data_IF_846775658209
#
_entry.id   IF_846775658209
#
_cell.length_a   1.000
_cell.length_b   1.000
_cell.length_c   1.000
_cell.angle_alpha   90.00
_cell.angle_beta   90.00
_cell.angle_gamma   90.00
#
_symmetry.space_group_name_H-M   'P 1'
#
loop_
_entity.id
_entity.type
_entity.pdbx_description
1 polymer ?
#
# COMPACT_ATOMS: atom_id res chain seq x y z
N UNK A 1 8.29 25.18 -5.05
CA UNK A 1 8.81 23.54 -4.51
C UNK A 1 9.93 23.30 -4.49
N UNK A 2 10.86 23.15 -3.85
CA UNK A 2 12.41 22.77 -3.65
C UNK A 2 12.52 21.94 -4.52
N UNK A 3 13.22 21.21 -5.33
CA UNK A 3 13.37 20.09 -6.39
C UNK A 3 14.03 19.03 -4.86
N UNK A 4 13.86 17.66 -5.15
CA UNK A 4 13.61 16.94 -4.15
C UNK A 4 15.09 16.81 -5.20
N UNK A 5 16.18 16.50 -4.13
CA UNK A 5 17.56 15.57 -4.54
C UNK A 5 17.53 14.48 -4.07
N UNK A 6 17.27 13.46 -4.65
CA UNK A 6 18.02 12.11 -3.83
C UNK A 6 19.40 11.96 -3.32
N UNK A 7 19.22 11.08 -2.29
CA UNK A 7 20.65 10.69 -1.84
C UNK A 7 20.57 8.90 -1.96
N UNK A 8 19.63 8.36 -1.80
CA UNK A 8 19.80 6.83 -2.45
C UNK A 8 19.45 6.34 -3.40
N UNK A 9 19.96 5.52 -4.50
CA UNK A 9 19.66 4.95 -5.31
C UNK A 9 19.63 3.50 -5.46
N UNK A 10 18.52 2.40 -5.79
CA UNK A 10 18.57 1.11 -6.02
C UNK A 10 18.70 0.66 -7.41
N UNK A 11 19.79 0.06 -7.65
CA UNK A 11 19.90 -0.54 -9.10
C UNK A 11 19.96 -2.10 -8.70
N UNK A 12 20.00 -3.38 -9.90
CA UNK A 12 20.27 -4.18 -9.96
C UNK A 12 21.52 -4.59 -10.81
N UNK A 13 22.36 -5.44 -10.44
CA UNK A 13 23.12 -6.24 -10.68
C UNK A 13 23.33 -7.90 -10.55
N UNK A 14 23.07 -8.44 -12.06
CA UNK A 14 22.84 -9.82 -12.12
C UNK A 14 21.53 -10.27 -11.75
N UNK A 15 21.74 -10.62 -10.31
CA UNK A 15 20.23 -11.17 -8.95
C UNK A 15 20.39 -10.37 -8.33
N UNK A 16 21.53 -10.09 -8.02
CA UNK A 16 21.94 -8.65 -6.31
C UNK A 16 20.66 -7.23 -6.49
N UNK A 17 20.51 -6.94 -5.75
CA UNK A 17 19.85 -5.47 -5.71
C UNK A 17 20.98 -4.76 -4.53
N UNK A 18 21.37 -3.57 -5.72
CA UNK A 18 22.57 -2.85 -5.04
C UNK A 18 21.95 -1.21 -4.56
N UNK A 19 21.97 -0.72 -2.80
CA UNK A 19 21.81 0.73 -2.79
C UNK A 19 23.06 1.31 -3.18
N UNK A 20 22.96 2.25 -3.59
CA UNK A 20 24.21 3.63 -3.81
C UNK A 20 25.32 2.39 -4.55
N UNK A 21 25.02 1.64 -5.33
CA UNK A 21 25.89 0.82 -6.06
C UNK A 21 26.80 -0.08 -5.36
N UNK A 22 26.23 -0.51 -3.74
CA UNK A 22 26.83 -1.51 -2.94
C UNK A 22 25.70 -2.76 -2.81
N UNK A 23 26.08 -3.83 -2.65
CA UNK A 23 24.81 -5.10 -2.77
C UNK A 23 24.19 -5.06 -1.24
N UNK A 24 23.18 -5.16 -1.21
CA UNK A 24 22.29 -5.18 0.14
C UNK A 24 22.85 -5.91 0.61
N UNK A 25 22.86 -5.89 2.44
CA UNK A 25 23.84 -7.28 2.78
C UNK A 25 25.01 -8.01 2.36
N UNK A 26 25.97 -7.21 2.23
CA UNK A 26 27.40 -7.33 1.39
C UNK A 26 27.77 -8.15 2.04
N UNK A 27 28.73 -9.16 1.50
CA UNK A 27 29.16 -10.06 2.12
C UNK A 27 28.64 -10.42 3.62
N UNK A 28 27.38 -10.95 3.49
CA UNK A 28 26.66 -11.59 4.82
C UNK A 28 25.70 -13.28 4.15
N UNK A 29 26.25 -14.20 5.49
CA UNK A 29 25.75 -15.10 4.98
C UNK A 29 24.50 -15.28 6.59
N UNK A 30 23.57 -16.37 5.90
CA UNK A 30 22.91 -16.55 7.02
C UNK A 30 22.24 -18.27 6.82
N UNK A 31 23.06 -19.06 7.38
CA UNK A 31 22.92 -20.55 7.72
C UNK A 31 23.33 -21.09 6.53
N UNK A 32 24.77 -20.75 6.55
CA UNK A 32 25.65 -21.04 4.43
C UNK A 32 25.44 -20.72 3.74
N UNK A 33 24.37 -20.13 3.18
CA UNK A 33 23.81 -19.50 2.19
C UNK A 33 23.98 -18.00 2.50
N UNK A 34 24.76 -17.70 1.01
CA UNK A 34 24.88 -15.82 0.91
C UNK A 34 23.59 -15.37 0.55
N UNK A 35 23.10 -14.30 1.83
CA UNK A 35 22.20 -13.21 1.45
C UNK A 35 22.44 -12.14 0.99
N UNK A 36 23.42 -11.75 0.25
CA UNK A 36 24.26 -10.60 -0.10
C UNK A 36 23.31 -10.21 -1.65
N UNK A 37 22.82 -9.24 -1.59
CA UNK A 37 22.27 -8.49 -2.79
C UNK A 37 20.48 -9.20 -2.52
N UNK A 38 19.97 -9.92 -1.31
CA UNK A 38 18.84 -9.86 -1.28
C UNK A 38 18.66 -8.60 -0.28
N UNK A 39 16.92 -8.16 -0.54
CA UNK A 39 16.58 -7.40 0.18
C UNK A 39 15.88 -7.91 1.53
N UNK A 40 15.83 -7.53 2.35
CA UNK A 40 14.84 -7.70 3.76
C UNK A 40 13.98 -6.59 3.42
N UNK A 41 12.55 -7.07 3.26
CA UNK A 41 11.52 -6.50 3.20
C UNK A 41 10.38 -6.73 3.99
N UNK A 42 9.52 -5.88 4.46
CA UNK A 42 8.56 -6.41 5.18
C UNK A 42 7.16 -4.93 4.64
N UNK A 43 6.12 -5.79 4.64
CA UNK A 43 5.15 -5.12 4.11
C UNK A 43 4.23 -4.45 4.63
N UNK A 44 4.24 -3.03 4.64
CA UNK A 44 3.01 -2.28 5.29
C UNK A 44 2.32 -1.46 4.33
N UNK A 45 1.90 -2.37 3.65
CA UNK A 45 0.94 -2.27 2.45
C UNK A 45 -0.02 -0.74 2.76
N UNK A 46 -0.67 -1.11 4.25
CA UNK A 46 -1.78 0.27 4.51
C UNK A 46 -1.18 1.37 5.29
N UNK A 47 -0.24 1.35 4.96
CA UNK A 47 0.53 3.07 5.37
C UNK A 47 -0.23 4.34 5.26
N UNK A 48 -0.47 4.55 3.77
CA UNK A 48 -1.25 5.59 3.25
C UNK A 48 -2.78 5.54 3.54
N UNK A 49 -3.43 4.13 3.64
CA UNK A 49 -4.79 4.53 3.65
C UNK A 49 -5.59 5.41 4.26
N UNK A 50 -7.08 5.53 3.39
CA UNK A 50 -7.89 6.21 4.11
C UNK A 50 -9.17 6.14 3.17
N UNK A 51 -9.94 5.11 4.08
CA UNK A 51 -10.88 4.75 3.72
C UNK A 51 -12.51 5.57 3.57
N UNK A 52 -12.33 6.19 2.09
CA UNK A 52 -13.84 6.87 1.79
C UNK A 52 -15.51 6.35 2.85
N UNK A 53 -15.43 5.11 2.94
CA UNK A 53 -16.71 4.54 3.25
C UNK A 53 -17.02 5.26 4.76
N UNK A 54 -17.91 5.52 4.71
CA UNK A 54 -18.18 6.02 6.04
C UNK A 54 -19.03 4.69 7.06
N UNK A 55 -19.31 3.61 6.82
CA UNK A 55 -19.56 2.55 7.11
C UNK A 55 -18.19 1.83 7.90
N UNK A 56 -17.57 1.98 6.98
CA UNK A 56 -16.25 0.95 7.49
C UNK A 56 -14.71 1.84 7.89
N UNK A 57 -14.80 3.32 7.67
CA UNK A 57 -13.82 4.05 8.04
C UNK A 57 -13.23 3.64 9.75
N UNK A 58 -14.44 3.23 10.66
CA UNK A 58 -14.01 2.87 11.92
C UNK A 58 -13.73 1.58 12.58
N UNK A 59 -12.95 0.61 11.66
CA UNK A 59 -12.49 -0.19 11.57
C UNK A 59 -11.20 -0.52 11.33
N UNK A 60 -10.45 1.07 11.13
CA UNK A 60 -9.38 1.40 11.02
C UNK A 60 -9.06 1.87 12.44
N UNK A 61 -9.58 1.89 13.57
CA UNK A 61 -9.66 3.18 14.12
C UNK A 61 -8.51 2.73 15.17
N UNK A 62 -7.61 3.37 15.97
CA UNK A 62 -6.76 2.96 17.30
C UNK A 62 -7.23 2.92 18.41
N UNK A 63 -6.91 2.02 19.03
CA UNK A 63 -7.34 1.36 20.23
C UNK A 63 -7.05 2.68 21.41
N UNK A 64 -6.17 3.86 21.55
CA UNK A 64 -6.34 4.67 22.65
C UNK A 64 -7.14 5.74 22.19
N UNK A 65 -7.38 6.17 20.81
CA UNK A 65 -8.46 7.28 20.82
C UNK A 65 -9.44 6.81 20.16
N UNK A 66 -9.87 6.16 19.67
CA UNK A 66 -11.40 4.91 18.94
C UNK A 66 -11.64 6.06 17.67
N UNK A 67 -9.85 6.32 16.95
CA UNK A 67 -10.45 7.24 15.82
C UNK A 67 -9.22 6.89 14.34
N UNK A 68 -9.65 6.46 13.41
CA UNK A 68 -8.93 6.90 12.16
C UNK A 68 -8.13 7.90 11.83
N UNK A 69 -7.05 8.35 11.93
CA UNK A 69 -6.01 9.33 11.31
C UNK A 69 -5.33 8.76 10.37
N UNK A 70 -5.20 8.86 9.09
CA UNK A 70 -4.45 8.51 8.12
C UNK A 70 -3.44 9.09 8.18
N UNK A 71 -3.05 10.59 8.46
CA UNK A 71 -2.01 11.25 8.87
C UNK A 71 -1.41 11.16 10.26
N UNK A 72 -1.88 10.26 10.91
CA UNK A 72 -1.41 9.91 12.44
C UNK A 72 -0.62 8.64 11.61
N UNK A 73 -1.62 7.71 11.28
CA UNK A 73 -1.02 6.20 10.39
C UNK A 73 0.86 6.29 9.24
N UNK A 74 0.87 7.64 8.47
CA UNK A 74 1.90 7.89 7.79
C UNK A 74 2.84 8.13 8.70
N UNK A 75 2.45 9.01 9.67
CA UNK A 75 3.51 9.42 10.52
C UNK A 75 4.59 9.09 11.55
N UNK A 76 3.23 7.68 12.47
CA UNK A 76 3.98 6.94 13.12
C UNK A 76 4.92 6.12 12.68
N UNK A 77 4.31 5.50 11.23
CA UNK A 77 5.68 4.27 10.54
C UNK A 77 6.81 5.50 9.63
N UNK A 78 6.68 6.42 9.34
CA UNK A 78 7.76 7.45 9.09
C UNK A 78 8.75 7.82 10.08
N UNK A 79 8.08 8.00 11.62
CA UNK A 79 8.99 7.93 12.70
C UNK A 79 10.08 6.48 13.20
N UNK A 80 9.26 5.34 12.71
CA UNK A 80 10.23 4.16 12.78
C UNK A 80 10.46 3.71 12.01
N UNK A 81 10.58 4.11 10.38
CA UNK A 81 11.70 3.70 9.82
C UNK A 81 13.27 3.21 9.87
N UNK A 82 13.88 4.67 10.78
CA UNK A 82 15.35 4.30 11.09
C UNK A 82 15.30 2.98 12.28
N UNK A 83 14.45 3.08 12.58
CA UNK A 83 14.38 1.74 14.06
C UNK A 83 14.45 0.62 13.56
N UNK A 84 13.29 0.62 12.19
CA UNK A 84 13.38 -0.86 11.46
C UNK A 84 14.66 -1.00 10.60
N UNK A 85 14.97 0.04 9.73
CA UNK A 85 16.31 0.07 9.42
C UNK A 85 17.79 -0.22 10.21
N UNK A 86 18.06 -0.23 11.45
CA UNK A 86 18.79 -0.24 12.61
C UNK A 86 18.78 -2.30 13.01
N UNK A 87 17.65 -2.57 12.71
CA UNK A 87 17.34 -3.98 13.03
C UNK A 87 17.16 -4.56 11.63
N UNK A 88 17.92 -4.76 10.26
CA UNK A 88 18.03 -4.78 9.28
C UNK A 88 17.06 -4.88 8.07
N UNK A 89 16.17 -4.27 8.31
CA UNK A 89 15.19 -4.36 7.54
C UNK A 89 15.57 -3.45 5.99
N UNK A 90 15.93 -3.03 4.83
CA UNK A 90 16.00 -2.54 3.81
C UNK A 90 15.15 -2.19 2.81
N UNK A 91 14.31 -2.58 3.23
CA UNK A 91 12.81 -2.27 2.12
C UNK A 91 11.39 -2.19 3.11
N UNK A 92 10.79 -1.51 2.52
CA UNK A 92 9.35 -1.35 2.99
C UNK A 92 8.03 -1.39 2.06
N UNK A 93 7.30 -2.61 1.98
CA UNK A 93 6.27 -2.98 0.71
C UNK A 93 5.15 -1.48 1.53
N UNK A 94 4.60 -0.50 0.51
CA UNK A 94 3.46 0.56 0.67
C UNK A 94 2.78 0.51 -0.94
N UNK A 95 1.39 0.41 -0.69
CA UNK A 95 0.53 0.00 -1.36
C UNK A 95 -0.70 1.07 -2.03
N UNK A 96 -0.89 1.87 -3.29
CA UNK A 96 -1.25 2.85 -3.44
C UNK A 96 -2.65 2.34 -3.74
N UNK A 97 -3.29 0.73 -3.76
CA UNK A 97 -4.43 0.55 -3.21
C UNK A 97 -4.07 -0.31 -2.16
N UNK A 98 -5.95 -0.83 -1.13
CA UNK A 98 -5.61 -1.28 0.26
C UNK A 98 -5.75 -2.42 0.30
N UNK A 99 -4.72 -3.26 1.40
CA UNK A 99 -5.76 -4.51 1.41
C UNK A 99 -7.07 -4.50 2.92
N UNK A 100 -6.94 -5.72 3.34
CA UNK A 100 -8.19 -6.03 3.69
C UNK A 100 -8.01 -5.78 5.43
N UNK A 101 -9.16 -5.05 6.36
CA UNK A 101 -8.90 -4.83 7.91
C UNK A 101 -9.02 -5.93 8.68
N UNK A 102 -10.21 -6.93 7.76
CA UNK A 102 -10.49 -8.73 8.18
C UNK A 102 -9.86 -9.56 7.43
N UNK A 103 -8.43 -9.01 6.84
CA UNK A 103 -8.32 -10.43 5.88
C UNK A 103 -9.24 -11.29 5.05
N UNK A 104 -9.38 -12.70 5.00
CA UNK A 104 -10.59 -12.96 3.68
C UNK A 104 -11.60 -13.43 4.25
N UNK A 105 -12.17 -12.09 4.45
CA UNK A 105 -13.87 -12.40 4.94
C UNK A 105 -14.94 -13.12 4.37
N UNK A 106 -14.40 -12.65 3.35
CA UNK A 106 -15.44 -12.85 1.79
C UNK A 106 -15.33 -14.45 1.91
N UNK A 107 -14.79 -15.00 2.16
CA UNK A 107 -14.73 -16.76 2.13
C UNK A 107 -15.43 -17.38 3.03
N UNK A 108 -16.10 -16.36 3.96
CA UNK A 108 -17.19 -17.35 4.70
C UNK A 108 -18.26 -16.75 5.13
N UNK A 109 -19.50 -17.34 5.68
CA UNK A 109 -20.48 -16.48 6.31
C UNK A 109 -20.17 -15.48 7.53
N UNK A 110 -19.08 -16.95 8.14
CA UNK A 110 -18.90 -16.10 9.71
C UNK A 110 -18.21 -15.03 9.19
N UNK A 111 -17.42 -14.33 8.91
CA UNK A 111 -16.49 -13.40 8.12
C UNK A 111 -17.65 -12.16 7.67
N UNK A 112 -18.49 -12.66 7.06
CA UNK A 112 -19.39 -11.56 6.61
C UNK A 112 -20.48 -11.25 7.51
N UNK A 113 -20.90 -11.91 8.74
CA UNK A 113 -21.47 -11.57 10.17
C UNK A 113 -20.45 -10.96 11.08
N UNK A 114 -19.33 -10.71 11.20
CA UNK A 114 -18.32 -10.25 12.29
C UNK A 114 -18.29 -8.65 11.38
N UNK A 115 -18.13 -8.77 10.11
CA UNK A 115 -17.97 -7.21 9.80
C UNK A 115 -19.56 -6.75 9.88
N UNK A 116 -20.61 -7.01 9.42
CA UNK A 116 -21.45 -6.41 9.85
C UNK A 116 -22.02 -6.57 11.74
N UNK A 117 -21.72 -7.34 12.38
CA UNK A 117 -21.90 -7.38 13.78
C UNK A 117 -20.96 -5.54 14.10
N UNK A 118 -19.77 -5.79 13.19
CA UNK A 118 -18.79 -4.47 14.17
C UNK A 118 -19.31 -3.18 13.03
N UNK A 119 -20.27 -3.46 11.99
CA UNK A 119 -20.63 -2.31 11.60
C UNK A 119 -21.46 -1.62 11.68
N UNK A 120 -22.77 -2.46 12.27
CA UNK A 120 -23.87 -1.98 13.51
C UNK A 120 -23.41 -1.59 14.38
N UNK A 121 -22.37 -2.18 15.56
CA UNK A 121 -22.15 -1.67 16.44
C UNK A 121 -22.01 -0.01 16.75
N UNK A 122 -21.55 0.45 15.23
CA UNK A 122 -21.38 2.30 14.88
C UNK A 122 -22.64 2.54 14.41
N UNK A 123 -23.13 1.88 13.43
CA UNK A 123 -24.75 2.26 12.31
C UNK A 123 -25.65 1.06 12.44
N UNK A 124 -26.35 1.53 13.43
CA UNK A 124 -27.43 0.45 13.66
C UNK A 124 -28.07 -0.13 12.90
N UNK A 125 -28.68 1.20 11.91
CA UNK A 125 -29.38 0.95 11.08
C UNK A 125 -29.03 0.58 9.60
N UNK A 126 -27.81 0.07 9.74
CA UNK A 126 -26.82 0.38 8.30
C UNK A 126 -27.25 -1.04 7.64
N UNK A 127 -27.65 -0.72 6.47
CA UNK A 127 -27.92 -1.71 5.29
C UNK A 127 -27.01 -2.32 4.55
N UNK A 128 -26.91 -3.27 3.84
CA UNK A 128 -26.33 -3.87 2.65
C UNK A 128 -25.98 -3.09 1.55
N UNK A 129 -26.93 -2.18 0.94
CA UNK A 129 -27.17 -1.76 -0.17
C UNK A 129 -26.40 -0.66 0.56
N UNK A 130 -26.54 0.44 1.17
CA UNK A 130 -25.64 1.38 1.58
C UNK A 130 -24.21 1.11 1.60
N UNK A 131 -23.67 0.00 2.72
CA UNK A 131 -22.37 -0.52 2.77
C UNK A 131 -21.73 -0.87 1.89
N UNK A 132 -22.01 -1.17 0.62
CA UNK A 132 -21.54 -1.61 -0.82
C UNK A 132 -22.35 -1.29 -1.90
N UNK A 133 -22.30 -0.10 -1.39
CA UNK A 133 -23.09 1.31 -2.65
C UNK A 133 -22.48 1.20 -3.44
N UNK A 134 -22.28 1.07 -4.97
CA UNK A 134 -21.42 1.01 -6.14
C UNK A 134 -20.62 -0.36 -6.36
N UNK A 135 -21.00 -1.31 -5.11
CA UNK A 135 -20.48 -2.40 -5.21
C UNK A 135 -21.16 -3.48 -6.15
N UNK A 136 -20.58 -4.81 -6.71
CA UNK A 136 -21.28 -5.89 -6.89
C UNK A 136 -22.22 -6.42 -6.27
N UNK A 137 -21.58 -6.54 -5.16
CA UNK A 137 -22.04 -6.71 -3.21
C UNK A 137 -21.52 -6.86 -2.34
N UNK A 138 -21.62 -8.02 -1.31
CA UNK A 138 -21.42 -8.30 -0.05
C UNK A 138 -20.14 -9.33 -0.50
N UNK A 139 -19.97 -10.09 -1.61
CA UNK A 139 -18.52 -10.44 -2.27
C UNK A 139 -17.42 -9.51 -2.42
N UNK A 140 -17.33 -8.38 -2.31
CA UNK A 140 -16.80 -7.36 -2.98
C UNK A 140 -16.01 -6.47 -1.51
N UNK A 141 -15.38 -6.10 -1.51
CA UNK A 141 -15.09 -4.78 -0.43
C UNK A 141 -15.42 -3.83 -0.05
N UNK A 142 -16.07 -3.48 1.16
CA UNK A 142 -16.92 -2.01 1.12
C UNK A 142 -15.71 -1.20 1.25
N UNK A 143 -14.63 -1.52 1.76
CA UNK A 143 -14.00 -0.09 2.33
C UNK A 143 -13.27 0.49 0.88
N UNK A 144 -13.37 2.28 1.24
CA UNK A 144 -12.64 2.36 -0.08
C UNK A 144 -11.21 2.79 0.32
N UNK A 145 -10.14 2.19 0.40
CA UNK A 145 -8.88 3.14 0.89
C UNK A 145 -7.89 3.12 0.21
N UNK A 146 -8.35 2.91 -1.41
CA UNK A 146 -7.12 3.27 -2.64
C UNK A 146 -6.90 4.63 -2.79
N UNK A 147 -5.96 4.77 -3.41
CA UNK A 147 -5.60 6.55 -4.03
C UNK A 147 -5.36 6.11 -5.38
N UNK A 148 -5.90 5.17 -6.06
CA UNK A 148 -7.09 5.82 -7.67
C UNK A 148 -8.26 6.35 -7.65
N UNK A 149 -8.29 7.28 -8.27
CA UNK A 149 -10.37 7.28 -8.45
C UNK A 149 -10.53 6.28 -9.55
N UNK A 150 -12.09 6.38 -9.79
CA UNK A 150 -12.53 5.31 -10.90
C UNK A 150 -11.68 5.27 -12.44
N UNK A 151 -11.27 6.48 -13.05
CA UNK A 151 -10.51 6.80 -13.93
C UNK A 151 -9.48 7.09 -13.99
N UNK A 152 -8.59 5.83 -12.80
CA UNK A 152 -6.74 5.86 -12.60
C UNK A 152 -6.27 6.89 -12.60
N UNK A 153 -7.32 8.50 -11.84
CA UNK A 153 -6.18 9.68 -11.66
C UNK A 153 -5.49 9.21 -10.21
N UNK A 154 -4.23 9.62 -9.60
CA UNK A 154 -4.23 9.47 -8.34
C UNK A 154 -4.70 10.50 -7.64
N UNK A 155 -5.33 10.25 -6.06
CA UNK A 155 -6.04 10.93 -4.98
C UNK A 155 -4.38 12.03 -4.54
N UNK A 156 -4.55 13.74 -4.54
CA UNK A 156 -3.36 14.06 -4.26
C UNK A 156 -3.44 14.11 -2.91
N UNK A 157 -4.22 13.74 -1.84
CA UNK A 157 -3.91 13.16 -0.35
C UNK A 157 -3.04 12.02 0.01
N UNK A 158 -3.41 11.41 -1.11
CA UNK A 158 -2.82 9.59 -0.31
C UNK A 158 -1.10 10.16 -0.93
N UNK A 159 -0.81 10.72 -2.30
CA UNK A 159 0.39 11.17 -3.03
C UNK A 159 0.99 11.96 -1.97
N UNK A 160 0.43 12.35 -1.32
CA UNK A 160 1.36 13.74 0.01
C UNK A 160 1.81 12.63 0.72
N UNK A 161 1.30 11.73 1.14
CA UNK A 161 1.84 10.54 1.95
C UNK A 161 2.59 9.56 1.70
N UNK A 162 2.00 9.36 0.42
CA UNK A 162 3.58 8.75 -0.05
C UNK A 162 4.92 9.57 -0.05
N UNK A 163 4.95 10.37 -0.75
CA UNK A 163 6.23 11.45 -0.79
C UNK A 163 6.28 11.33 0.37
N UNK A 164 5.93 11.59 1.67
CA UNK A 164 6.09 11.34 2.86
C UNK A 164 7.07 10.45 3.46
N UNK A 165 6.52 9.60 2.60
CA UNK A 165 7.21 8.00 3.16
C UNK A 165 8.54 7.41 2.60
N UNK A 166 8.40 7.40 0.95
CA UNK A 166 9.61 7.54 0.06
C UNK A 166 10.63 8.80 0.79
N UNK A 167 10.66 9.62 0.45
CA UNK A 167 11.51 10.80 1.40
C UNK A 167 12.30 10.73 2.89
N UNK A 168 11.53 10.20 3.36
CA UNK A 168 11.92 9.79 4.89
C UNK A 168 13.06 8.59 4.60
N UNK A 169 12.33 7.69 3.84
CA UNK A 169 13.05 6.40 3.20
C UNK A 169 14.45 6.83 2.84
N UNK A 170 14.51 7.70 2.09
CA UNK A 170 15.47 8.39 1.19
C UNK A 170 16.62 8.67 2.38
N UNK A 171 16.19 9.57 3.03
CA UNK A 171 16.83 10.16 3.77
C UNK A 171 18.16 9.21 4.63
N UNK A 172 17.53 8.03 5.12
CA UNK A 172 18.23 6.91 5.44
C UNK A 172 18.86 5.37 4.69
N UNK A 173 18.66 5.25 3.38
CA UNK A 173 18.84 4.45 2.84
C UNK A 173 18.27 3.23 2.38
N UNK A 174 16.89 3.46 2.51
CA UNK A 174 15.75 2.48 2.67
C UNK A 174 15.34 2.74 1.36
N UNK A 175 14.52 1.62 0.83
CA UNK A 175 14.09 1.11 -0.56
C UNK A 175 12.64 1.67 0.02
N UNK A 176 11.95 1.77 -1.05
CA UNK A 176 9.86 1.67 -1.32
C UNK A 176 9.96 0.70 -1.97
N UNK A 177 9.37 -0.33 -1.91
CA UNK A 177 8.36 -1.14 -3.14
C UNK A 177 6.94 -0.26 -2.87
N UNK A 178 6.62 0.08 -4.15
CA UNK A 178 5.74 0.59 -4.09
C UNK A 178 4.39 0.18 -5.16
N UNK A 179 3.73 -1.04 -4.40
CA UNK A 179 2.64 -1.34 -5.11
C UNK A 179 1.55 -0.69 -5.45
N UNK A 180 0.93 -1.07 -6.78
CA UNK A 180 -0.16 -0.03 -7.40
C UNK A 180 -1.34 -0.79 -7.27
N UNK A 181 -1.75 -2.01 -7.70
CA UNK A 181 -3.40 -2.51 -7.58
C UNK A 181 -3.25 -3.74 -6.56
N UNK A 182 -4.46 -4.62 -6.18
CA UNK A 182 -4.92 -5.48 -5.16
C UNK A 182 -6.37 -5.27 -5.03
N UNK A 183 -6.21 -6.92 -5.49
CA UNK A 183 -7.65 -7.98 -6.28
C UNK A 183 -8.70 -7.13 -5.24
N UNK A 184 -8.45 -7.06 -4.17
CA UNK A 184 -9.80 -6.72 -3.27
C UNK A 184 -10.35 -4.97 -3.54
N UNK A 185 -9.80 -4.13 -4.12
CA UNK A 185 -9.74 -2.35 -4.55
C UNK A 185 -9.86 -2.36 -5.86
N UNK A 186 -8.73 -3.35 -6.68
CA UNK A 186 -9.20 -3.22 -8.44
C UNK A 186 -10.83 -2.93 -9.07
N UNK A 187 -11.21 -3.32 -8.36
CA UNK A 187 -12.75 -3.29 -8.64
C UNK A 187 -13.46 -1.83 -8.77
N UNK A 188 -13.03 -1.04 -8.14
CA UNK A 188 -13.00 0.94 -7.91
C UNK A 188 -12.23 1.27 -9.31
N UNK A 189 -11.67 0.93 -10.09
CA UNK A 189 -11.41 1.65 -11.62
C UNK A 189 -12.36 0.90 -12.56
N UNK A 190 -12.77 1.61 -12.96
CA UNK A 190 -14.23 1.45 -14.12
C UNK A 190 -13.41 0.57 -15.44
N UNK A 191 -12.48 0.13 -15.97
CA UNK A 191 -12.20 -0.65 -16.97
C UNK A 191 -10.35 -0.50 -17.53
N UNK A 192 -10.30 -1.41 -18.33
CA UNK A 192 -8.76 -1.59 -18.60
C UNK A 192 -8.01 -0.14 -19.13
N UNK A 193 -8.86 1.02 -19.82
CA UNK A 193 -8.16 2.08 -19.85
C UNK A 193 -8.07 2.49 -18.78
N UNK A 194 -8.67 2.54 -17.89
CA UNK A 194 -8.76 3.24 -16.23
C UNK A 194 -7.20 2.77 -15.71
N UNK A 195 -7.19 1.36 -15.77
CA UNK A 195 -6.01 0.25 -15.10
C UNK A 195 -4.33 0.84 -15.82
N UNK A 196 -4.44 1.13 -17.02
CA UNK A 196 -3.00 1.66 -17.78
C UNK A 196 -3.19 3.25 -17.72
N UNK A 197 -4.29 4.06 -17.60
CA UNK A 197 -4.34 4.90 -17.20
C UNK A 197 -3.56 5.41 -15.55
N UNK A 198 -3.80 4.34 -14.61
CA UNK A 198 -3.47 4.73 -13.47
C UNK A 198 -2.17 4.00 -13.35
N UNK A 199 -1.43 2.94 -13.77
CA UNK A 199 -0.02 2.57 -14.64
C UNK A 199 0.70 3.72 -14.80
N UNK A 200 0.17 4.70 -15.78
CA UNK A 200 1.03 5.46 -16.26
C UNK A 200 1.21 6.76 -15.31
N UNK A 201 0.04 7.18 -15.18
CA UNK A 201 0.30 8.20 -13.86
C UNK A 201 0.67 7.93 -12.45
N UNK A 202 0.67 6.77 -11.72
CA UNK A 202 1.32 6.35 -10.85
C UNK A 202 3.42 6.31 -11.34
N UNK A 203 3.33 5.77 -12.58
CA UNK A 203 4.60 5.83 -12.96
C UNK A 203 5.50 7.33 -13.52
N UNK A 204 4.52 8.09 -13.96
CA UNK A 204 5.09 9.73 -14.41
C UNK A 204 5.41 10.32 -12.82
N UNK A 205 4.95 10.08 -12.13
CA UNK A 205 4.72 10.55 -10.64
C UNK A 205 5.79 10.57 -10.14
N UNK A 206 6.34 9.28 -9.78
CA UNK A 206 7.92 8.61 -9.42
C UNK A 206 8.86 9.29 -10.12
N UNK A 207 8.93 9.37 -11.82
CA UNK A 207 9.66 9.78 -12.67
C UNK A 207 9.53 11.34 -12.62
N UNK A 208 8.92 12.13 -12.46
CA UNK A 208 8.75 13.62 -12.45
C UNK A 208 8.85 14.06 -11.07
N UNK A 209 8.86 13.40 -9.98
CA UNK A 209 9.73 13.42 -8.84
C UNK A 209 11.08 12.96 -8.35
N UNK A 210 11.86 12.70 -8.95
CA UNK A 210 13.21 12.28 -9.42
C UNK A 210 13.46 11.24 -8.36
N UNK A 211 11.98 10.40 -7.78
CA UNK A 211 12.82 9.06 -6.64
C UNK A 211 13.36 7.96 -7.53
N UNK A 212 14.36 7.83 -6.77
CA UNK A 212 15.60 6.51 -7.10
C UNK A 212 15.41 5.54 -6.12
N UNK A 213 15.03 5.94 -4.99
CA UNK A 213 14.99 4.61 -4.30
C UNK A 213 13.22 3.46 -4.25
N UNK A 214 12.99 3.90 -5.29
CA UNK A 214 11.75 3.20 -5.64
C UNK A 214 11.54 2.17 -6.21
N UNK A 215 10.67 0.65 -6.33
CA UNK A 215 10.18 -0.28 -7.06
C UNK A 215 8.91 0.41 -7.62
N UNK A 216 8.52 -0.44 -8.44
CA UNK A 216 7.63 -0.38 -8.85
C UNK A 216 6.83 -1.77 -8.84
N UNK A 217 6.15 -2.42 -8.08
CA UNK A 217 5.16 -3.56 -8.25
C UNK A 217 3.59 -3.44 -8.71
N UNK A 218 3.45 -4.15 -9.74
CA UNK A 218 2.42 -3.71 -10.45
C UNK A 218 1.12 -4.23 -9.88
N UNK A 219 1.19 -5.78 -9.61
CA UNK A 219 -0.24 -6.66 -8.75
C UNK A 219 0.04 -7.47 -7.98
N UNK A 220 -0.10 -7.23 -6.98
CA UNK A 220 -0.23 -8.60 -5.78
C UNK A 220 -0.85 -9.38 -5.75
N UNK A 221 -0.13 -11.01 -5.64
CA UNK A 221 -0.64 -12.12 -5.92
C UNK A 221 -1.57 -12.19 -7.04
N UNK A 222 -0.87 -12.18 -8.48
CA UNK A 222 -1.26 -12.10 -9.73
C UNK A 222 -2.11 -12.99 -10.46
N UNK A 223 -1.61 -14.39 -9.15
CA UNK A 223 -2.68 -15.57 -9.84
C UNK A 223 -3.99 -16.06 -9.21
N UNK A 224 -4.38 -14.79 -8.21
CA UNK A 224 -5.48 -14.60 -7.69
C UNK A 224 -6.79 -14.64 -8.46
N UNK A 225 -7.83 -14.97 -8.92
CA UNK A 225 -8.67 -14.79 -10.15
C UNK A 225 -9.74 -14.31 -9.95
N UNK A 226 -9.38 -12.91 -9.10
CA UNK A 226 -10.73 -11.76 -8.60
C UNK A 226 -10.30 -10.45 -9.06
N UNK A 227 -9.01 -10.26 -9.86
CA UNK A 227 -8.88 -9.28 -11.06
C UNK A 227 -10.03 -9.39 -12.16
N UNK A 228 -10.73 -8.72 -11.57
CA UNK A 228 -12.20 -8.70 -12.85
C UNK A 228 -12.45 -7.11 -13.96
N UNK A 229 -11.19 -7.17 -14.61
CA UNK A 229 -11.77 -6.27 -15.42
C UNK A 229 -11.66 -6.52 -17.67
N UNK A 230 -12.15 -6.59 -18.09
CA UNK A 230 -12.44 -6.33 -19.57
C UNK A 230 -11.56 -5.75 -20.28
#
# INVERSE_FOLDING_TARGET
VTEFNPSTEISIEGDKFLVNGIPTNEAVTFRGVSIEGLMMNSRMANAVFDDDNEFTRHLWAYTDNEKWDADRNTNELVEMLPTYMSKGLSCIDVNLQGASPLGYYKSSPEGLSDLMTRIRAKFPDATEPEIWAGLPGTRSQPWNSGAFTENGDLKPAFMKRVSKIIEAADEIGMIVCLGLFYFGQDERISDEKSVKTAVEKATNWVLAKGYTNVLLEINNECDVPLYEHE
#
